data_IF_183022714680
#
_entry.id   IF_183022714680
#
_cell.length_a   1.000
_cell.length_b   1.000
_cell.length_c   1.000
_cell.angle_alpha   90.00
_cell.angle_beta   90.00
_cell.angle_gamma   90.00
#
_symmetry.space_group_name_H-M   'P 1'
#
loop_
_entity.id
_entity.type
_entity.pdbx_description
1 polymer ?
#
# COMPACT_ATOMS: atom_id res chain seq x y z
N UNK A 1 -3.28 5.71 39.15
CA UNK A 1 -4.46 5.64 38.54
C UNK A 1 -4.41 4.58 37.03
N UNK A 2 -5.38 3.68 37.24
CA UNK A 2 -5.82 2.61 36.05
C UNK A 2 -6.09 3.23 35.25
N UNK A 3 -5.50 3.10 33.79
CA UNK A 3 -6.15 3.52 32.68
C UNK A 3 -6.67 2.00 32.29
N UNK A 4 -7.96 1.85 32.73
CA UNK A 4 -8.74 0.55 32.33
C UNK A 4 -8.72 1.59 30.79
N UNK A 5 -7.90 0.52 29.74
CA UNK A 5 -8.34 0.18 28.34
C UNK A 5 -9.54 -0.58 27.81
N UNK A 6 -10.79 0.21 28.41
CA UNK A 6 -12.13 0.04 27.82
C UNK A 6 -11.97 -0.30 26.55
N UNK A 7 -11.10 -1.11 25.34
CA UNK A 7 -10.88 -1.65 24.39
C UNK A 7 -12.38 -1.91 23.89
N UNK A 8 -12.64 -0.95 22.70
CA UNK A 8 -14.06 -0.89 22.37
C UNK A 8 -14.10 -2.28 21.35
N UNK A 9 -14.19 -3.55 21.63
CA UNK A 9 -14.70 -4.28 20.31
C UNK A 9 -14.24 -3.99 18.95
N UNK A 10 -13.79 -4.20 18.39
CA UNK A 10 -13.97 -4.27 16.64
C UNK A 10 -15.55 -4.92 16.38
N UNK A 11 -16.09 -3.93 15.84
CA UNK A 11 -17.59 -4.63 15.10
C UNK A 11 -17.17 -5.02 13.77
N UNK A 12 -17.75 -6.18 13.16
CA UNK A 12 -17.60 -6.96 12.12
C UNK A 12 -18.69 -7.97 11.92
N UNK A 13 -18.61 -8.47 10.29
CA UNK A 13 -19.55 -9.59 10.01
C UNK A 13 -19.64 -10.00 10.84
N UNK A 14 -20.64 -11.05 11.58
CA UNK A 14 -20.13 -12.25 12.18
C UNK A 14 -20.02 -13.23 11.38
N UNK A 15 -18.89 -14.34 11.37
CA UNK A 15 -18.66 -15.13 11.22
C UNK A 15 -20.21 -16.18 10.12
N UNK A 16 -20.89 -16.36 10.99
CA UNK A 16 -21.83 -17.09 10.66
C UNK A 16 -23.56 -16.31 10.23
N UNK A 17 -23.11 -15.46 9.87
CA UNK A 17 -23.97 -14.51 8.72
C UNK A 17 -24.03 -14.67 7.64
N UNK A 18 -25.03 -15.53 7.22
CA UNK A 18 -25.34 -15.86 5.25
C UNK A 18 -24.80 -14.99 3.96
N UNK A 19 -24.40 -13.72 4.73
CA UNK A 19 -24.16 -12.81 3.67
C UNK A 19 -23.07 -13.65 2.90
N UNK A 20 -21.64 -14.11 4.04
CA UNK A 20 -20.67 -14.59 3.95
C UNK A 20 -20.70 -15.57 2.11
N UNK A 21 -21.75 -16.01 1.93
CA UNK A 21 -21.74 -16.63 0.69
C UNK A 21 -22.17 -16.19 -0.33
N UNK A 22 -22.46 -14.83 -0.11
CA UNK A 22 -23.02 -14.01 -1.32
C UNK A 22 -21.49 -13.06 -1.72
N UNK A 23 -20.95 -13.02 -0.99
CA UNK A 23 -19.76 -12.09 -0.96
C UNK A 23 -18.47 -12.90 -2.16
N UNK A 24 -17.91 -12.74 -2.91
CA UNK A 24 -16.56 -12.58 -3.89
C UNK A 24 -15.06 -12.62 -3.47
N UNK A 25 -14.37 -13.42 -3.47
CA UNK A 25 -13.08 -13.68 -3.47
C UNK A 25 -12.64 -14.25 -5.07
N UNK A 26 -10.96 -14.58 -5.54
CA UNK A 26 -10.78 -14.56 -6.66
C UNK A 26 -11.37 -15.46 -7.42
N UNK A 27 -11.27 -16.84 -6.68
CA UNK A 27 -12.08 -17.66 -7.31
C UNK A 27 -13.93 -18.29 -7.72
N UNK A 28 -14.60 -17.26 -7.24
CA UNK A 28 -15.87 -16.83 -6.93
C UNK A 28 -16.67 -16.74 -5.54
N UNK A 29 -17.40 -18.12 -5.03
CA UNK A 29 -17.87 -17.89 -3.78
C UNK A 29 -16.77 -17.75 -2.44
N UNK A 30 -16.70 -16.78 -1.20
CA UNK A 30 -15.68 -16.97 -0.55
C UNK A 30 -16.42 -17.51 0.51
N UNK A 31 -16.61 -18.87 0.53
CA UNK A 31 -17.43 -19.47 1.54
C UNK A 31 -16.70 -20.02 2.32
N UNK A 32 -15.66 -20.15 2.29
CA UNK A 32 -13.92 -20.54 3.29
C UNK A 32 -13.60 -19.88 4.07
N UNK A 33 -13.65 -18.57 3.91
CA UNK A 33 -13.06 -17.67 4.53
C UNK A 33 -12.96 -17.40 6.20
N UNK A 34 -15.09 -17.69 6.43
CA UNK A 34 -14.96 -17.20 7.92
C UNK A 34 -14.78 -18.64 8.35
N UNK A 35 -14.27 -19.69 8.07
CA UNK A 35 -13.34 -20.99 8.90
C UNK A 35 -12.17 -20.47 9.22
N UNK A 36 -11.44 -19.95 7.98
CA UNK A 36 -10.27 -19.65 8.13
C UNK A 36 -9.63 -19.14 9.26
N UNK A 37 -10.70 -17.87 9.15
CA UNK A 37 -10.81 -16.38 10.10
C UNK A 37 -10.80 -16.91 11.34
N UNK A 38 -11.99 -18.15 11.69
CA UNK A 38 -12.03 -18.70 13.14
C UNK A 38 -10.73 -19.50 13.42
N UNK A 39 -9.93 -20.25 12.35
CA UNK A 39 -9.26 -20.89 13.32
C UNK A 39 -7.99 -19.69 13.00
N UNK A 40 -7.49 -18.75 12.56
CA UNK A 40 -6.60 -17.50 12.65
C UNK A 40 -6.89 -17.42 14.30
N UNK A 41 -7.96 -17.38 14.75
CA UNK A 41 -8.35 -16.64 15.75
C UNK A 41 -8.13 -17.70 17.00
N UNK A 42 -8.56 -18.70 16.84
CA UNK A 42 -7.74 -19.79 17.54
C UNK A 42 -6.45 -19.69 17.66
N UNK A 43 -5.84 -20.02 16.80
CA UNK A 43 -4.40 -20.44 16.92
C UNK A 43 -3.85 -19.42 15.62
N UNK A 44 -2.54 -18.31 15.65
CA UNK A 44 -2.43 -17.77 14.61
C UNK A 44 -1.60 -18.73 13.71
N UNK A 45 -1.63 -19.61 12.71
CA UNK A 45 -1.04 -20.14 11.96
C UNK A 45 -0.38 -19.70 10.36
N UNK A 46 0.84 -19.34 10.47
CA UNK A 46 1.41 -18.62 8.78
C UNK A 46 1.65 -18.92 7.39
N UNK A 47 1.44 -20.50 7.61
CA UNK A 47 1.18 -21.17 6.13
C UNK A 47 -0.80 -20.76 5.92
N UNK A 48 -1.33 -21.28 6.53
CA UNK A 48 -3.16 -20.53 6.43
C UNK A 48 -3.33 -19.06 6.54
N UNK A 49 -2.37 -18.50 6.94
CA UNK A 49 -2.64 -16.91 7.23
C UNK A 49 -2.54 -16.31 5.61
N UNK A 50 -1.36 -16.35 4.61
CA UNK A 50 -0.60 -16.52 3.76
C UNK A 50 -1.82 -17.59 2.35
N UNK A 51 -2.61 -18.34 2.94
CA UNK A 51 -3.10 -19.16 2.04
C UNK A 51 -4.23 -18.43 1.92
N UNK A 52 -4.72 -17.79 3.21
CA UNK A 52 -6.30 -16.99 3.26
C UNK A 52 -5.75 -15.51 2.42
N UNK A 53 -4.73 -14.77 2.28
CA UNK A 53 -4.45 -13.13 2.28
C UNK A 53 -3.97 -13.48 0.41
N UNK A 54 -3.67 -14.75 0.26
CA UNK A 54 -2.89 -14.91 -1.49
C UNK A 54 -4.03 -15.12 -2.50
N UNK A 55 -4.75 -16.29 -1.80
CA UNK A 55 -5.67 -17.35 -2.49
C UNK A 55 -7.14 -16.74 -2.18
N UNK A 56 -7.14 -16.56 -1.11
CA UNK A 56 -9.24 -16.16 -0.77
C UNK A 56 -9.32 -14.14 -0.73
N UNK A 57 -8.47 -13.78 -0.45
CA UNK A 57 -8.95 -12.13 0.04
C UNK A 57 -8.34 -11.24 -1.21
N UNK A 58 -7.12 -11.76 -1.95
CA UNK A 58 -6.63 -10.86 -2.93
C UNK A 58 -5.75 -11.65 -3.81
N UNK A 59 -6.10 -10.94 -5.12
CA UNK A 59 -4.74 -12.10 -6.00
C UNK A 59 -4.88 -10.50 -7.28
N UNK A 60 -3.52 -11.20 -8.05
CA UNK A 60 -3.42 -10.23 -8.86
C UNK A 60 -3.75 -8.83 -8.84
N UNK A 61 -3.00 -8.10 -7.59
CA UNK A 61 -3.97 -6.43 -7.75
C UNK A 61 -5.13 -6.16 -7.21
N UNK A 62 -5.68 -7.34 -7.18
CA UNK A 62 -7.74 -7.05 -7.36
C UNK A 62 -7.63 -7.53 -5.76
N UNK A 63 -8.51 -6.49 -5.32
CA UNK A 63 -9.60 -6.48 -3.72
C UNK A 63 -10.69 -7.27 -4.53
N UNK A 64 -11.24 -7.91 -3.30
CA UNK A 64 -12.54 -8.50 -3.44
C UNK A 64 -13.72 -8.39 -2.76
N UNK A 65 -14.98 -8.22 -2.57
CA UNK A 65 -15.86 -8.40 -1.53
C UNK A 65 -15.84 -8.72 -0.12
N UNK A 66 -15.05 -10.07 0.08
CA UNK A 66 -14.84 -10.70 0.75
C UNK A 66 -13.09 -10.21 1.67
N UNK A 67 -12.57 -9.31 1.10
CA UNK A 67 -11.48 -8.97 1.58
C UNK A 67 -11.86 -7.59 2.68
N UNK A 68 -13.19 -7.26 2.28
CA UNK A 68 -13.56 -5.81 2.90
C UNK A 68 -14.10 -6.42 3.99
N UNK A 69 -14.58 -7.54 4.04
CA UNK A 69 -15.38 -8.24 5.03
C UNK A 69 -14.38 -9.05 6.36
N UNK A 70 -13.71 -9.25 5.37
CA UNK A 70 -12.07 -10.40 6.03
C UNK A 70 -11.09 -9.71 7.50
N UNK A 71 -10.54 -8.24 6.72
CA UNK A 71 -10.11 -7.45 7.33
C UNK A 71 -10.40 -7.07 8.89
N UNK A 72 -11.34 -6.82 9.09
CA UNK A 72 -11.63 -6.42 10.76
C UNK A 72 -11.28 -7.44 11.81
N UNK A 73 -11.60 -8.76 11.37
CA UNK A 73 -10.72 -10.00 11.64
C UNK A 73 -9.34 -10.00 12.09
N UNK A 74 -8.93 -9.73 10.91
CA UNK A 74 -7.23 -9.64 10.58
C UNK A 74 -6.80 -8.58 11.62
N UNK A 75 -7.49 -7.42 11.44
CA UNK A 75 -7.25 -6.51 12.81
C UNK A 75 -7.24 -6.46 13.94
N UNK A 76 -8.61 -7.62 14.17
CA UNK A 76 -8.78 -7.91 15.80
C UNK A 76 -7.69 -9.02 16.75
N UNK A 77 -7.21 -9.76 15.12
CA UNK A 77 -5.97 -11.06 15.52
C UNK A 77 -4.77 -9.93 16.24
N UNK A 78 -4.34 -9.33 15.36
CA UNK A 78 -2.78 -8.27 15.49
C UNK A 78 -3.26 -7.80 16.76
N UNK A 79 -4.48 -6.54 17.37
CA UNK A 79 -4.63 -5.95 18.41
C UNK A 79 -4.51 -6.86 19.57
N UNK A 80 -5.15 -8.25 19.57
CA UNK A 80 -5.57 -9.08 20.57
C UNK A 80 -3.72 -10.33 20.74
N UNK A 81 -2.87 -10.23 19.81
CA UNK A 81 -1.54 -10.86 19.91
C UNK A 81 -0.33 -10.11 20.51
N UNK A 82 -0.11 -10.43 21.57
CA UNK A 82 1.31 -10.22 22.64
C UNK A 82 2.24 -10.48 21.35
N UNK A 83 2.53 -11.35 20.19
CA UNK A 83 3.29 -11.46 19.06
C UNK A 83 3.33 -10.26 18.41
N UNK A 84 4.68 -9.63 18.16
CA UNK A 84 4.84 -8.77 17.42
C UNK A 84 5.26 -8.63 15.97
N UNK A 85 5.62 -10.07 15.78
CA UNK A 85 5.51 -10.48 14.35
C UNK A 85 4.76 -10.61 13.55
N UNK A 86 3.08 -11.33 14.39
CA UNK A 86 2.14 -11.49 14.12
C UNK A 86 1.21 -10.15 13.86
N UNK A 87 1.81 -9.42 14.72
CA UNK A 87 0.91 -7.82 14.23
C UNK A 87 1.74 -7.58 12.92
N UNK A 88 2.82 -7.31 12.43
CA UNK A 88 4.04 -7.08 11.59
C UNK A 88 3.53 -7.48 10.67
N UNK A 89 3.42 -9.35 9.87
CA UNK A 89 2.83 -9.61 9.11
C UNK A 89 0.78 -9.12 8.79
N UNK A 90 0.27 -9.11 9.89
CA UNK A 90 -1.06 -8.54 9.62
C UNK A 90 -1.08 -6.86 9.62
N UNK A 91 -0.11 -6.40 9.79
CA UNK A 91 0.13 -4.91 9.33
C UNK A 91 0.40 -4.70 8.07
N UNK A 92 1.23 -5.70 7.40
CA UNK A 92 1.57 -5.64 6.11
C UNK A 92 0.61 -6.24 5.08
N UNK A 93 -0.06 -7.31 5.53
CA UNK A 93 -0.97 -7.32 4.07
C UNK A 93 -2.00 -6.34 4.28
N UNK A 94 -2.53 -6.21 5.46
CA UNK A 94 -3.28 -4.67 5.44
C UNK A 94 -3.18 -3.73 4.34
N UNK A 95 -2.05 -3.44 4.86
CA UNK A 95 -1.20 -2.19 3.95
C UNK A 95 -1.18 -2.69 2.73
N UNK A 96 -1.16 -3.29 1.88
CA UNK A 96 -1.17 -3.97 0.72
C UNK A 96 -2.48 -3.85 0.16
N UNK A 97 -3.66 -4.33 0.73
CA UNK A 97 -4.73 -4.14 0.53
C UNK A 97 -5.41 -2.83 0.36
N UNK A 98 -5.46 -1.66 1.39
CA UNK A 98 -5.66 -0.35 1.73
C UNK A 98 -5.04 0.53 0.53
N UNK A 99 -3.99 0.12 0.09
CA UNK A 99 -3.16 0.53 -1.16
C UNK A 99 -3.52 0.50 -2.23
N UNK A 100 -4.14 -0.83 -2.09
CA UNK A 100 -5.03 -1.22 -3.69
C UNK A 100 -6.31 -0.74 -4.39
N UNK A 101 -6.90 0.16 -2.65
CA UNK A 101 -8.48 0.28 -1.92
C UNK A 101 -8.28 1.63 -3.09
N UNK A 102 -8.89 1.69 -4.26
CA UNK A 102 -9.01 3.06 -5.32
C UNK A 102 -10.66 3.25 -5.26
N UNK A 103 -11.59 2.83 -3.75
CA UNK A 103 -12.63 3.31 -3.82
C UNK A 103 -12.76 4.98 -3.29
N UNK A 104 -13.28 5.59 -3.78
CA UNK A 104 -13.28 7.59 -4.19
C UNK A 104 -13.37 7.69 -1.90
N UNK A 105 -12.93 8.70 -1.76
CA UNK A 105 -13.33 9.27 -0.06
C UNK A 105 -15.04 9.38 -0.59
N UNK A 106 -15.46 8.73 1.04
CA UNK A 106 -16.69 9.12 0.83
C UNK A 106 -17.53 7.98 0.33
N UNK A 107 -16.91 6.93 -0.52
CA UNK A 107 -17.53 5.58 -0.61
C UNK A 107 -18.49 4.99 0.46
N UNK A 108 -19.59 4.71 0.32
CA UNK A 108 -20.27 4.20 1.28
C UNK A 108 -20.27 2.20 0.89
N UNK A 109 -20.22 2.19 -0.38
CA UNK A 109 -20.71 0.75 -1.05
C UNK A 109 -19.20 0.86 -1.33
N UNK A 110 -18.54 -0.12 -1.73
CA UNK A 110 -17.00 -0.09 -2.78
C UNK A 110 -17.72 -1.03 -3.71
N UNK A 111 -17.08 -0.05 -4.79
CA UNK A 111 -16.86 -0.47 -6.22
C UNK A 111 -17.26 -1.89 -6.53
N UNK A 112 -16.54 -3.07 -5.93
CA UNK A 112 -15.96 -4.37 -5.89
C UNK A 112 -17.24 -5.02 -5.51
N UNK A 113 -18.84 -4.52 -5.02
CA UNK A 113 -20.05 -5.22 -4.65
C UNK A 113 -20.54 -5.09 -6.04
N UNK A 114 -20.80 -3.79 -6.83
CA UNK A 114 -21.64 -3.71 -8.15
C UNK A 114 -20.54 -4.58 -9.18
N UNK A 115 -19.07 -4.58 -9.24
CA UNK A 115 -18.09 -5.10 -10.09
C UNK A 115 -18.79 -6.53 -9.94
N UNK A 116 -18.32 -7.02 -8.96
CA UNK A 116 -18.90 -8.82 -8.85
C UNK A 116 -20.60 -8.77 -8.94
N UNK A 117 -21.03 -7.79 -8.77
CA UNK A 117 -22.72 -8.17 -9.21
C UNK A 117 -23.05 -8.68 -7.83
N UNK A 118 -22.71 -8.88 -6.52
CA UNK A 118 -22.90 -8.98 -5.53
C UNK A 118 -24.26 -9.05 -5.16
N UNK A 119 -25.07 -10.16 -4.60
CA UNK A 119 -26.46 -9.86 -3.95
C UNK A 119 -27.00 -9.62 -2.85
N UNK A 120 -25.89 -9.00 -2.04
CA UNK A 120 -26.07 -8.65 -0.64
C UNK A 120 -26.83 -6.94 -0.37
N UNK A 121 -27.79 -7.21 0.42
CA UNK A 121 -28.26 -5.90 0.82
C UNK A 121 -27.37 -4.85 1.05
N UNK A 122 -27.89 -3.40 0.31
CA UNK A 122 -26.92 -2.32 0.32
C UNK A 122 -26.51 -2.16 1.82
N UNK A 123 -27.42 -2.28 2.57
CA UNK A 123 -26.88 -1.51 4.52
C UNK A 123 -26.21 -2.65 4.82
N UNK A 124 -25.85 -4.08 4.79
CA UNK A 124 -24.56 -5.18 5.01
C UNK A 124 -23.61 -4.61 4.14
N UNK A 125 -23.87 -4.05 2.96
CA UNK A 125 -22.17 -3.88 2.21
C UNK A 125 -21.80 -2.65 2.77
N UNK A 126 -22.65 -1.19 3.08
CA UNK A 126 -22.48 -0.28 3.79
C UNK A 126 -21.85 -0.51 5.02
N UNK A 127 -22.71 -1.93 5.72
CA UNK A 127 -21.53 -1.84 7.42
C UNK A 127 -20.82 -2.92 7.36
N UNK A 128 -20.25 -3.23 6.08
CA UNK A 128 -18.73 -4.42 6.19
C UNK A 128 -17.67 -3.14 5.53
N UNK A 129 -17.97 -2.47 5.15
CA UNK A 129 -17.07 -1.07 4.53
C UNK A 129 -16.44 0.07 5.54
N UNK A 130 -17.92 0.10 6.37
CA UNK A 130 -17.65 0.77 7.17
C UNK A 130 -16.78 0.04 8.63
N UNK A 131 -17.05 -0.85 8.53
CA UNK A 131 -16.14 -1.88 9.53
C UNK A 131 -14.52 -2.02 9.40
N UNK A 132 -14.16 -2.10 7.88
CA UNK A 132 -13.12 -2.31 7.17
C UNK A 132 -12.30 -1.18 7.49
N UNK A 133 -13.13 0.41 7.36
CA UNK A 133 -12.52 1.46 7.42
C UNK A 133 -12.20 1.98 8.76
N UNK A 134 -13.19 1.43 10.06
CA UNK A 134 -12.63 1.17 11.51
C UNK A 134 -11.43 0.60 11.67
N UNK A 135 -11.44 -0.65 11.14
CA UNK A 135 -10.39 -1.55 11.25
C UNK A 135 -8.76 -0.96 10.60
N UNK A 136 -9.20 -0.37 9.53
CA UNK A 136 -7.45 0.43 9.46
C UNK A 136 -7.11 1.53 10.04
N UNK A 137 -8.28 2.46 10.53
CA UNK A 137 -7.82 3.51 11.54
C UNK A 137 -6.98 2.99 12.65
N UNK A 138 -7.90 1.54 13.38
CA UNK A 138 -7.12 1.04 14.19
C UNK A 138 -5.59 0.54 13.92
N UNK A 139 -5.35 -0.18 12.73
CA UNK A 139 -4.02 -0.46 12.48
C UNK A 139 -3.02 0.94 12.39
N UNK A 140 -3.69 1.87 11.70
CA UNK A 140 -2.39 3.11 11.71
C UNK A 140 -2.39 3.51 13.22
N UNK A 141 -2.90 3.00 14.26
CA UNK A 141 -2.30 3.22 15.71
C UNK A 141 -0.71 2.39 16.10
N UNK A 142 -0.74 1.38 15.34
CA UNK A 142 -0.06 0.57 15.46
C UNK A 142 1.18 0.72 14.50
N UNK A 143 1.62 2.24 13.61
CA UNK A 143 2.24 2.69 12.93
C UNK A 143 3.95 2.65 13.41
N UNK A 144 3.82 3.71 14.71
CA UNK A 144 5.31 3.80 15.41
C UNK A 144 6.12 1.93 16.21
N UNK A 145 5.08 1.04 16.04
CA UNK A 145 5.70 -0.35 17.13
C UNK A 145 6.41 -0.61 15.72
N UNK A 146 5.17 -0.48 14.54
CA UNK A 146 6.03 -1.24 13.45
C UNK A 146 6.90 -0.84 12.62
N UNK A 147 7.30 0.41 12.80
CA UNK A 147 8.58 1.18 12.20
C UNK A 147 9.99 0.51 13.49
N UNK A 148 9.31 0.85 14.31
CA UNK A 148 10.70 0.47 15.20
C UNK A 148 11.00 -1.21 15.29
N UNK A 149 9.86 -1.85 15.19
CA UNK A 149 10.25 -3.54 14.75
C UNK A 149 10.51 -3.78 13.25
N UNK A 150 10.14 -3.54 12.35
CA UNK A 150 11.02 -3.22 10.84
C UNK A 150 11.99 -2.47 11.09
N UNK A 151 12.63 -1.46 11.79
CA UNK A 151 14.07 -1.18 11.98
C UNK A 151 15.52 -2.28 12.19
N UNK A 152 14.55 -2.93 13.22
CA UNK A 152 16.07 -3.79 13.70
C UNK A 152 15.48 -5.33 12.88
N UNK A 153 14.32 -5.82 12.12
CA UNK A 153 14.37 -6.98 11.87
C UNK A 153 14.08 -7.02 10.53
N UNK A 154 13.54 -5.73 9.52
CA UNK A 154 13.53 -6.30 7.96
C UNK A 154 14.54 -5.36 7.63
N UNK A 155 14.97 -6.29 6.41
CA UNK A 155 16.15 -5.58 5.05
C UNK A 155 14.93 -3.91 4.52
N UNK A 156 15.84 -3.87 3.62
CA UNK A 156 15.33 -2.25 2.93
C UNK A 156 14.11 -2.83 2.27
N UNK A 157 13.39 -3.65 1.98
CA UNK A 157 12.34 -4.02 1.13
C UNK A 157 11.71 -4.46 1.81
N UNK A 158 11.85 -4.46 3.14
CA UNK A 158 10.16 -5.45 3.91
C UNK A 158 10.71 -3.53 4.77
N UNK A 159 11.22 -2.57 5.58
CA UNK A 159 10.64 -1.62 6.06
C UNK A 159 10.30 -0.63 4.95
N UNK A 160 10.49 -0.87 3.42
CA UNK A 160 9.47 0.17 2.37
C UNK A 160 7.91 -0.29 2.45
N UNK A 161 7.76 -2.01 2.53
CA UNK A 161 6.22 -2.43 2.86
C UNK A 161 6.14 -1.98 3.97
N UNK A 162 6.75 -1.70 5.70
CA UNK A 162 6.05 -0.91 6.79
C UNK A 162 5.73 0.47 6.65
N UNK A 163 6.64 1.19 5.63
CA UNK A 163 6.19 2.57 5.32
C UNK A 163 5.11 2.67 4.68
N UNK A 164 5.08 1.57 3.19
CA UNK A 164 3.73 1.66 2.21
C UNK A 164 2.38 0.93 3.41
N UNK A 165 2.25 0.32 4.30
CA UNK A 165 1.34 0.06 5.18
C UNK A 165 0.86 1.50 6.07
N UNK A 166 2.12 1.95 6.28
CA UNK A 166 1.48 3.28 6.93
C UNK A 166 1.00 4.51 6.12
N UNK A 167 1.56 4.54 5.30
CA UNK A 167 0.79 5.87 4.52
C UNK A 167 -0.32 5.51 4.07
N UNK A 168 -0.55 3.99 3.81
CA UNK A 168 -1.88 3.63 3.10
C UNK A 168 -3.25 4.18 4.53
N UNK A 169 -3.13 3.72 5.41
CA UNK A 169 -3.58 4.20 6.93
C UNK A 169 -3.74 5.54 6.71
N UNK A 170 -2.58 6.01 6.85
CA UNK A 170 -2.88 7.70 6.95
C UNK A 170 -3.44 7.96 5.76
N UNK A 171 -4.01 7.27 4.76
CA UNK A 171 -4.56 8.29 3.58
C UNK A 171 -3.61 8.30 2.11
N UNK A 172 -2.30 8.89 2.63
CA UNK A 172 -1.50 8.29 1.61
C UNK A 172 -0.97 7.64 0.46
N UNK A 173 -2.45 7.28 -0.08
CA UNK A 173 -2.92 5.84 -0.75
C UNK A 173 -1.58 5.81 -2.20
N UNK A 174 -1.49 6.84 -2.74
CA UNK A 174 0.28 7.36 -3.24
C UNK A 174 1.25 7.34 -3.09
N UNK A 175 1.62 7.47 -1.91
CA UNK A 175 2.65 7.63 -1.41
C UNK A 175 2.86 5.56 -1.34
N UNK A 176 1.91 4.94 -0.38
CA UNK A 176 1.72 3.31 -0.62
C UNK A 176 2.06 3.08 -1.97
N UNK A 177 1.07 3.05 -2.90
CA UNK A 177 1.27 2.61 -3.87
C UNK A 177 2.51 2.63 -4.68
N UNK A 178 3.09 3.89 -4.93
CA UNK A 178 4.57 4.16 -5.22
C UNK A 178 5.69 3.16 -4.60
N UNK A 179 5.31 3.39 -3.25
CA UNK A 179 6.43 2.69 -2.41
C UNK A 179 6.57 1.26 -2.53
N UNK A 180 5.01 0.35 -3.06
CA UNK A 180 5.09 -1.11 -3.17
C UNK A 180 5.33 -0.95 -4.56
N UNK A 181 5.13 -0.38 -5.45
CA UNK A 181 5.51 -0.24 -6.89
C UNK A 181 7.28 -0.14 -7.33
N UNK A 182 7.68 0.18 -6.69
CA UNK A 182 9.19 0.89 -6.46
C UNK A 182 9.93 0.32 -5.12
N UNK A 183 9.91 -1.20 -4.81
CA UNK A 183 10.04 -1.77 -3.41
C UNK A 183 11.60 -1.70 -2.89
N UNK A 184 12.22 -1.74 -4.42
CA UNK A 184 13.67 -2.04 -4.28
C UNK A 184 14.37 -0.53 -4.11
N UNK A 185 13.75 0.70 -4.88
CA UNK A 185 14.08 1.52 -4.87
C UNK A 185 15.51 1.63 -5.77
N UNK A 186 15.78 0.66 -7.36
CA UNK A 186 16.67 0.47 -8.07
C UNK A 186 16.30 1.17 -9.43
N UNK A 187 15.07 1.39 -9.44
CA UNK A 187 14.50 1.40 -10.49
C UNK A 187 12.85 2.73 -9.87
N UNK A 188 12.76 3.84 -11.03
CA UNK A 188 11.00 4.59 -11.14
C UNK A 188 10.81 4.33 -12.55
N UNK A 189 9.63 4.71 -13.04
CA UNK A 189 9.17 4.39 -14.09
C UNK A 189 7.72 5.97 -14.38
N UNK A 190 8.20 6.58 -15.05
CA UNK A 190 7.29 7.47 -15.66
C UNK A 190 7.03 7.87 -17.11
N UNK A 191 5.93 7.88 -17.66
CA UNK A 191 5.66 9.08 -18.62
C UNK A 191 6.06 10.48 -18.66
N UNK A 192 6.61 11.15 -19.82
CA UNK A 192 6.24 12.33 -20.10
C UNK A 192 4.78 12.81 -20.30
N UNK A 193 4.40 13.89 -19.26
CA UNK A 193 3.11 14.25 -19.22
C UNK A 193 3.36 15.09 -20.86
N UNK A 194 3.46 15.27 -21.58
CA UNK A 194 3.84 15.85 -22.69
C UNK A 194 3.49 15.71 -24.15
N UNK A 195 4.68 14.13 -24.12
CA UNK A 195 4.67 13.91 -25.88
C UNK A 195 5.08 12.08 -25.19
N UNK A 196 4.41 11.72 -24.05
CA UNK A 196 4.29 10.38 -23.69
C UNK A 196 5.53 9.74 -24.03
N UNK A 197 7.02 10.05 -24.02
CA UNK A 197 8.16 9.18 -23.90
C UNK A 197 7.91 8.45 -22.80
N UNK A 198 8.31 7.35 -22.35
CA UNK A 198 8.34 6.71 -21.18
C UNK A 198 10.19 7.47 -20.71
N UNK A 199 10.22 7.44 -19.32
CA UNK A 199 11.28 7.81 -18.80
C UNK A 199 11.92 7.37 -17.38
N UNK A 200 13.16 6.25 -17.18
CA UNK A 200 13.50 5.79 -16.21
C UNK A 200 14.32 6.11 -15.57
N UNK A 201 14.00 6.35 -14.02
CA UNK A 201 14.77 7.09 -13.45
C UNK A 201 15.44 6.38 -12.41
N UNK A 202 16.78 5.94 -12.22
CA UNK A 202 17.86 4.89 -11.90
C UNK A 202 18.69 5.59 -10.79
N UNK A 203 19.08 4.74 -10.32
CA UNK A 203 20.08 5.18 -9.14
C UNK A 203 21.80 5.27 -10.29
N UNK A 204 22.42 6.20 -9.90
CA UNK A 204 23.81 6.78 -10.57
C UNK A 204 24.55 5.42 -9.57
N UNK A 205 25.46 4.41 -10.47
CA UNK A 205 26.26 3.18 -9.62
C UNK A 205 27.52 4.36 -8.85
N UNK A 206 27.62 5.92 -9.84
CA UNK A 206 29.07 6.28 -9.04
C UNK A 206 28.61 7.19 -7.29
N UNK A 207 27.07 7.61 -7.12
CA UNK A 207 27.09 8.83 -6.68
C UNK A 207 25.95 8.79 -5.64
N UNK A 208 25.36 7.65 -5.32
CA UNK A 208 23.81 7.97 -4.70
C UNK A 208 22.73 8.89 -5.27
N UNK A 209 22.99 9.07 -6.64
CA UNK A 209 22.09 10.39 -7.03
C UNK A 209 21.47 9.68 -7.39
N UNK A 210 19.95 10.11 -8.12
CA UNK A 210 19.23 9.44 -9.07
C UNK A 210 19.26 10.69 -10.63
N UNK A 211 19.46 9.59 -11.70
CA UNK A 211 19.46 10.49 -13.18
C UNK A 211 18.51 9.91 -13.83
N UNK A 212 18.12 10.31 -15.03
CA UNK A 212 16.91 9.42 -15.93
C UNK A 212 17.54 9.36 -17.17
N UNK A 213 16.90 8.35 -17.68
CA UNK A 213 17.14 7.47 -19.21
C UNK A 213 15.86 7.85 -19.95
N UNK A 214 15.98 7.94 -21.31
CA UNK A 214 15.09 8.35 -22.39
C UNK A 214 14.68 6.47 -23.19
N UNK A 215 15.33 5.93 -22.65
CA UNK A 215 15.30 4.05 -22.79
C UNK A 215 15.49 3.24 -21.94
N UNK A 216 15.33 1.87 -22.06
CA UNK A 216 15.78 1.07 -20.69
C UNK A 216 16.62 1.06 -20.64
N UNK A 217 17.50 1.28 -19.70
CA UNK A 217 18.82 0.62 -19.33
C UNK A 217 19.34 -1.24 -19.19
N UNK A 218 18.41 -1.44 -18.78
CA UNK A 218 18.58 -2.96 -19.00
C UNK A 218 18.90 -3.42 -20.47
N UNK A 219 17.63 -3.20 -21.15
CA UNK A 219 17.61 -3.33 -22.57
C UNK A 219 18.60 -2.68 -23.62
N UNK A 220 19.40 -1.53 -23.21
CA UNK A 220 19.87 -0.48 -24.04
C UNK A 220 21.81 -0.38 -23.11
N UNK A 221 22.65 -0.45 -24.26
CA UNK A 221 23.66 -0.07 -23.93
C UNK A 221 24.37 1.02 -24.22
N UNK A 222 25.28 2.11 -23.74
CA UNK A 222 25.69 3.00 -23.94
C UNK A 222 24.67 4.23 -23.73
N UNK A 223 23.76 4.18 -22.91
CA UNK A 223 22.74 5.03 -22.40
C UNK A 223 23.52 6.49 -22.35
N UNK A 224 23.52 8.02 -21.85
CA UNK A 224 23.80 9.08 -21.66
C UNK A 224 22.99 9.49 -20.54
N UNK A 225 23.12 9.42 -19.37
CA UNK A 225 22.04 9.60 -18.45
C UNK A 225 22.06 11.22 -18.17
N UNK A 226 20.77 11.80 -18.11
CA UNK A 226 20.29 13.04 -18.03
C UNK A 226 20.22 13.37 -16.43
N UNK A 227 20.62 14.21 -16.08
CA UNK A 227 20.28 14.71 -14.95
C UNK A 227 19.24 15.48 -14.25
N UNK A 228 18.72 15.15 -12.69
CA UNK A 228 17.81 15.52 -12.10
C UNK A 228 18.46 16.57 -11.25
N UNK A 229 17.45 17.63 -11.21
CA UNK A 229 17.41 19.04 -10.64
C UNK A 229 16.87 18.68 -9.27
N UNK A 230 17.85 18.14 -7.48
CA UNK A 230 17.63 17.84 -6.43
C UNK A 230 16.77 19.43 -6.11
N UNK A 231 16.10 18.85 -4.43
CA UNK A 231 15.02 19.91 -4.62
C UNK A 231 15.10 19.73 -2.74
N UNK A 232 15.47 21.05 -2.22
CA UNK A 232 15.77 21.12 -0.06
C UNK A 232 13.86 20.15 -0.24
N UNK A 233 13.26 20.10 0.87
CA UNK A 233 12.51 19.63 1.84
C UNK A 233 11.63 20.42 2.98
N UNK A 234 12.73 21.50 3.08
CA UNK A 234 11.97 22.76 3.48
C UNK A 234 10.41 23.34 3.76
N UNK A 235 9.99 23.12 2.64
CA UNK A 235 8.60 23.52 2.78
C UNK A 235 7.75 22.16 1.69
N UNK A 236 7.24 21.34 2.05
CA UNK A 236 6.36 20.14 1.54
C UNK A 236 5.33 19.99 1.91
N UNK A 237 3.95 19.40 1.28
CA UNK A 237 2.93 18.98 1.44
C UNK A 237 3.15 18.15 2.93
N UNK A 238 1.98 17.87 3.66
CA UNK A 238 2.04 16.78 4.77
C UNK A 238 2.46 15.38 3.99
N UNK A 239 2.19 14.93 3.16
CA UNK A 239 2.55 13.73 2.93
C UNK A 239 4.17 13.35 2.65
N UNK A 240 4.84 14.37 2.03
CA UNK A 240 6.03 13.91 1.79
C UNK A 240 7.04 14.54 3.60
N UNK A 241 6.53 15.46 4.33
CA UNK A 241 7.25 15.48 5.26
C UNK A 241 6.66 13.97 6.49
N UNK A 242 5.46 13.70 5.91
CA UNK A 242 5.05 12.07 7.06
C UNK A 242 6.48 11.16 6.45
N UNK A 243 6.47 11.40 5.04
CA UNK A 243 7.28 10.13 4.53
C UNK A 243 8.79 9.94 5.56
N UNK A 244 9.40 11.40 5.14
CA UNK A 244 10.35 11.69 5.15
C UNK A 244 11.08 11.02 6.60
N UNK A 245 9.82 11.94 7.97
CA UNK A 245 9.93 11.74 9.39
C UNK A 245 10.20 9.72 9.32
N UNK A 246 9.12 9.27 8.24
CA UNK A 246 8.93 8.06 9.22
C UNK A 246 10.49 6.97 8.21
N UNK A 247 10.74 7.37 7.02
CA UNK A 247 11.88 6.60 6.53
C UNK A 247 13.19 7.10 7.51
N UNK A 248 13.29 8.39 8.16
CA UNK A 248 14.08 9.04 9.25
C UNK A 248 13.96 7.89 10.14
N UNK A 249 13.16 7.58 11.02
CA UNK A 249 12.43 6.83 12.18
C UNK A 249 12.95 5.32 11.58
N UNK A 250 12.52 4.30 10.54
CA UNK A 250 13.27 3.69 10.51
C UNK A 250 14.11 2.76 9.64
N UNK A 251 15.19 4.12 9.90
CA UNK A 251 16.76 3.83 9.31
C UNK A 251 16.59 3.80 7.57
N UNK A 252 15.78 4.06 6.63
CA UNK A 252 15.65 3.74 5.34
C UNK A 252 16.46 4.93 4.70
N UNK A 253 17.95 4.42 4.28
CA UNK A 253 18.99 5.51 4.10
C UNK A 253 19.11 5.65 2.03
N UNK A 254 18.50 4.91 1.75
CA UNK A 254 18.36 4.91 0.18
C UNK A 254 17.20 5.70 0.05
N UNK A 255 16.13 5.59 0.49
CA UNK A 255 14.85 6.21 0.21
C UNK A 255 15.50 7.71 0.55
N UNK A 256 15.76 7.90 1.83
CA UNK A 256 16.48 9.25 2.51
C UNK A 256 17.24 9.92 1.50
N UNK A 257 18.28 9.49 0.81
CA UNK A 257 19.33 9.86 -0.31
C UNK A 257 18.25 10.00 -1.67
N UNK A 258 17.60 9.56 -1.77
CA UNK A 258 16.62 9.17 -3.12
C UNK A 258 15.57 10.41 -2.92
N UNK A 259 15.03 10.63 -2.40
CA UNK A 259 13.95 11.71 -1.88
C UNK A 259 14.05 13.25 -1.97
N UNK A 260 15.21 14.24 -2.27
CA UNK A 260 15.44 15.29 -2.91
C UNK A 260 15.23 15.01 -4.47
N UNK A 261 15.72 14.09 -4.76
CA UNK A 261 15.54 13.56 -6.56
C UNK A 261 14.20 13.42 -6.87
N UNK A 262 13.18 12.81 -6.06
CA UNK A 262 12.28 12.32 -6.52
C UNK A 262 10.59 13.49 -6.04
N UNK A 263 11.30 14.18 -5.59
CA UNK A 263 10.87 15.36 -4.94
C UNK A 263 11.42 16.86 -6.10
N UNK A 264 12.76 16.11 -7.18
CA UNK A 264 12.94 17.45 -7.99
C UNK A 264 12.20 17.91 -9.42
N UNK A 265 13.17 17.71 -10.06
CA UNK A 265 12.58 18.48 -11.27
C UNK A 265 13.70 17.57 -12.69
N UNK A 266 13.08 17.29 -13.66
CA UNK A 266 14.21 17.20 -14.63
C UNK A 266 13.72 17.73 -15.91
N UNK A 267 14.04 18.00 -16.58
CA UNK A 267 13.48 18.39 -18.23
C UNK A 267 13.72 17.06 -18.98
N UNK A 268 12.63 16.75 -19.99
CA UNK A 268 12.64 15.66 -20.92
C UNK A 268 13.44 15.53 -21.76
N UNK A 269 14.52 14.32 -21.58
CA UNK A 269 14.68 14.63 -22.91
C UNK A 269 14.60 14.47 -24.46
N UNK A 270 13.46 14.27 -24.69
CA UNK A 270 12.78 14.33 -26.10
C UNK A 270 12.20 15.46 -26.34
N UNK A 271 11.25 16.46 -25.49
CA UNK A 271 10.69 17.26 -25.81
C UNK A 271 10.76 18.24 -24.85
N UNK A 272 11.97 18.69 -24.26
CA UNK A 272 12.64 19.48 -23.25
C UNK A 272 11.51 20.32 -22.70
N UNK A 273 10.64 19.43 -22.08
CA UNK A 273 9.41 20.38 -21.31
C UNK A 273 9.68 19.56 -19.49
N UNK A 274 9.75 20.78 -18.73
CA UNK A 274 9.75 20.67 -17.48
C UNK A 274 9.06 19.69 -17.23
N UNK A 275 9.07 18.63 -15.99
CA UNK A 275 8.52 17.41 -15.48
C UNK A 275 8.92 17.61 -13.81
N UNK A 276 7.89 17.90 -13.42
CA UNK A 276 8.15 17.52 -11.47
C UNK A 276 7.75 16.03 -11.16
N UNK A 277 8.45 15.47 -11.05
CA UNK A 277 9.07 14.01 -10.89
C UNK A 277 7.59 13.37 -9.80
N UNK A 278 7.71 14.35 -8.58
CA UNK A 278 6.92 13.83 -7.77
C UNK A 278 5.12 13.72 -7.96
N UNK A 279 5.01 15.00 -8.52
CA UNK A 279 3.71 14.90 -9.76
C UNK A 279 3.49 13.73 -10.48
N UNK A 280 3.49 13.51 -10.70
CA UNK A 280 3.98 12.02 -11.98
C UNK A 280 4.20 10.93 -11.56
N UNK A 281 4.69 10.43 -10.41
CA UNK A 281 5.05 9.55 -9.56
C UNK A 281 3.62 9.11 -8.84
N UNK A 282 2.70 10.47 -8.16
CA UNK A 282 1.48 10.27 -7.37
C UNK A 282 0.49 9.91 -8.73
N UNK A 283 0.36 10.85 -9.49
CA UNK A 283 -0.78 10.10 -10.81
C UNK A 283 -0.60 8.88 -10.17
N UNK A 284 0.54 8.05 -10.93
CA UNK A 284 0.20 6.47 -10.89
C UNK A 284 -0.74 5.81 -10.17
N UNK A 285 -0.94 6.55 -8.77
CA UNK A 285 -1.68 5.83 -8.15
C UNK A 285 -3.31 6.19 -8.35
N UNK A 286 -3.62 7.43 -9.38
CA UNK A 286 -5.48 7.44 -9.62
C UNK A 286 -5.90 6.91 -10.37
N UNK A 287 -5.05 5.79 -11.17
CA UNK A 287 -5.85 5.41 -12.21
C UNK A 287 -4.76 4.54 -13.10
N UNK A 288 -4.94 3.09 -13.05
CA UNK A 288 -4.88 2.96 -14.70
C UNK A 288 -4.12 3.68 -15.75
N UNK A 289 -2.95 3.46 -15.20
CA UNK A 289 -2.21 3.82 -16.92
C UNK A 289 -2.80 2.78 -18.10
N UNK A 290 -3.69 3.76 -18.73
CA UNK A 290 -4.71 2.80 -19.74
C UNK A 290 -3.59 2.77 -20.69
N UNK A 291 -3.59 1.00 -21.11
CA UNK A 291 -3.00 0.53 -21.86
C UNK A 291 -2.21 1.01 -22.97
N UNK A 292 -1.12 1.11 -23.08
CA UNK A 292 -0.77 1.50 -24.30
C UNK A 292 -0.58 0.12 -24.81
N UNK A 293 -0.89 -0.03 -25.96
CA UNK A 293 -1.25 -0.50 -27.16
C UNK A 293 -0.15 -0.89 -27.81
#
# INVERSE_FOLDING_TARGET
MNFKNGGRSIKMLALSDPAWTLLQGPYGSSQYVPEMLKQLQAGYDGEMADTLYWEELYHQNTLYTCTFAAVPYLVDIALKSSDIGIRADIYNICGIFEAKNNNPLHTKVPLEFTRDQVKVDSSVAEYIYAQYRCAIVRLAELTEEMVLYAKEHEGDVGKRYVLAAGAAFQGYRCIAYMLQSFDTGDEYTLDCPHCGTPLYIWPDEQNDTLVVYDKDPVNSDNLVPHPIRPRSLDHKGANIQWLHEYAQKIEENKLLAQLPYLIGWLDCPVCNTPIYIWDELMKMADGVRRYTA
#
